data_IF_164773906694
#
_entry.id   IF_164773906694
#
_cell.length_a   1.000
_cell.length_b   1.000
_cell.length_c   1.000
_cell.angle_alpha   90.00
_cell.angle_beta   90.00
_cell.angle_gamma   90.00
#
_symmetry.space_group_name_H-M   'P 1'
#
loop_
_entity.id
_entity.type
_entity.pdbx_description
1 polymer ?
#
# COMPACT_ATOMS: atom_id res chain seq x y z
N UNK A 1 24.77 -56.88 27.60
CA UNK A 1 24.69 -55.96 27.97
C UNK A 1 24.38 -54.31 26.88
N UNK A 2 23.22 -54.43 26.99
CA UNK A 2 22.22 -53.89 26.03
C UNK A 2 21.01 -52.50 27.19
N UNK A 3 21.18 -52.03 28.29
CA UNK A 3 20.45 -51.37 29.22
C UNK A 3 21.16 -50.18 29.43
N UNK A 4 22.44 -49.22 29.23
CA UNK A 4 22.64 -48.11 29.56
C UNK A 4 22.96 -46.98 28.75
N UNK A 5 22.31 -47.19 27.53
CA UNK A 5 22.82 -45.76 26.82
C UNK A 5 21.45 -44.98 26.84
N UNK A 6 20.45 -45.35 27.35
CA UNK A 6 18.91 -44.28 27.28
C UNK A 6 19.07 -43.39 27.83
N UNK A 7 19.55 -43.34 28.97
CA UNK A 7 19.22 -42.25 30.40
C UNK A 7 20.80 -40.90 29.99
N UNK A 8 21.56 -41.02 29.39
CA UNK A 8 22.42 -39.93 29.09
C UNK A 8 22.59 -38.91 28.07
N UNK A 9 20.81 -39.18 27.44
CA UNK A 9 20.63 -38.01 26.01
C UNK A 9 19.99 -37.21 26.70
N UNK A 10 19.44 -36.95 27.54
CA UNK A 10 18.11 -36.37 28.57
C UNK A 10 18.52 -35.05 29.57
N UNK A 11 20.17 -35.11 29.45
CA UNK A 11 20.73 -34.10 30.32
C UNK A 11 21.35 -33.21 29.41
N UNK A 12 21.04 -32.14 29.31
CA UNK A 12 21.26 -30.62 28.61
C UNK A 12 20.70 -29.90 27.35
N UNK A 13 19.31 -29.67 27.67
CA UNK A 13 18.65 -28.94 26.91
C UNK A 13 17.99 -27.70 27.60
N UNK A 14 18.55 -27.27 28.46
CA UNK A 14 17.82 -25.90 28.94
C UNK A 14 19.20 -25.19 29.28
N UNK A 15 18.66 -23.40 29.23
CA UNK A 15 19.21 -22.12 29.50
C UNK A 15 20.31 -22.11 28.10
N UNK A 16 19.76 -21.72 26.81
CA UNK A 16 20.28 -20.34 25.84
C UNK A 16 19.24 -19.58 25.63
N UNK A 17 18.13 -19.45 26.42
CA UNK A 17 17.03 -18.26 25.42
C UNK A 17 17.70 -17.00 25.98
N UNK A 18 19.54 -16.42 24.72
CA UNK A 18 19.54 -15.53 24.51
C UNK A 18 18.72 -14.61 24.39
N UNK A 19 18.03 -13.42 25.34
CA UNK A 19 17.32 -12.56 24.98
C UNK A 19 17.47 -11.82 23.55
N UNK A 20 16.41 -12.16 23.01
CA UNK A 20 16.61 -11.71 21.02
C UNK A 20 15.25 -10.81 21.70
N UNK A 21 16.29 -9.63 22.48
CA UNK A 21 15.23 -8.29 22.42
C UNK A 21 15.07 -7.61 21.30
N UNK A 22 13.89 -7.72 21.06
CA UNK A 22 12.81 -7.36 19.69
C UNK A 22 13.34 -5.71 19.10
N UNK A 23 14.42 -5.59 18.52
CA UNK A 23 15.14 -4.46 17.71
C UNK A 23 13.69 -3.88 16.74
N UNK A 24 12.28 -4.30 17.30
CA UNK A 24 11.38 -3.68 16.70
C UNK A 24 11.03 -2.69 17.35
N UNK A 25 10.76 -2.01 18.32
CA UNK A 25 10.73 -0.83 19.79
C UNK A 25 11.33 0.09 19.87
N UNK A 26 12.39 0.18 19.03
CA UNK A 26 13.90 1.74 19.00
C UNK A 26 12.44 2.45 17.94
N UNK A 27 11.97 3.61 19.10
CA UNK A 27 11.52 4.86 18.44
C UNK A 27 12.62 5.57 17.20
N UNK A 28 11.69 6.28 16.59
CA UNK A 28 12.47 6.85 15.35
C UNK A 28 12.68 7.88 16.24
N UNK A 29 12.69 8.33 16.86
CA UNK A 29 13.05 9.71 17.91
C UNK A 29 14.73 9.20 18.39
N UNK A 30 14.97 7.96 19.05
CA UNK A 30 15.86 7.96 19.37
C UNK A 30 17.34 7.34 17.96
N UNK A 31 17.28 7.44 17.08
CA UNK A 31 18.16 7.57 15.85
C UNK A 31 18.54 8.99 16.24
N UNK A 32 20.11 9.50 15.29
CA UNK A 32 20.75 10.49 15.24
C UNK A 32 20.43 10.82 13.83
N UNK A 33 19.76 11.76 13.51
CA UNK A 33 18.72 12.84 12.53
C UNK A 33 19.17 12.65 11.53
N UNK A 34 20.62 11.82 11.00
CA UNK A 34 21.01 11.56 9.45
C UNK A 34 19.76 9.97 9.09
N UNK A 35 20.16 9.03 9.94
CA UNK A 35 19.63 8.45 10.20
C UNK A 35 17.87 8.06 10.06
N UNK A 36 17.34 9.15 11.18
CA UNK A 36 16.09 9.44 11.11
C UNK A 36 15.65 9.29 9.98
N UNK A 37 16.53 11.14 8.53
CA UNK A 37 16.38 11.39 7.91
C UNK A 37 16.31 10.31 6.70
N UNK A 38 17.41 9.41 6.51
CA UNK A 38 17.42 7.98 5.81
C UNK A 38 15.85 7.16 5.63
N UNK A 39 15.16 7.07 6.86
CA UNK A 39 14.23 6.57 7.11
C UNK A 39 12.79 7.07 6.61
N UNK A 40 12.91 8.59 6.49
CA UNK A 40 11.96 9.26 5.94
C UNK A 40 11.30 9.15 5.02
N UNK A 41 12.55 9.18 4.06
CA UNK A 41 12.61 8.51 2.83
C UNK A 41 13.71 7.37 2.17
N UNK A 42 12.70 6.16 2.14
CA UNK A 42 13.79 4.79 2.02
C UNK A 42 12.79 4.71 0.62
N UNK A 43 13.70 5.07 -0.59
CA UNK A 43 12.93 4.43 -2.30
C UNK A 43 12.87 3.03 -2.34
N UNK A 44 13.23 2.37 -1.55
CA UNK A 44 13.13 0.73 -1.05
C UNK A 44 11.47 0.24 -0.12
N UNK A 45 11.57 1.30 0.54
CA UNK A 45 10.48 1.08 1.07
C UNK A 45 8.87 1.49 0.13
N UNK A 46 8.38 0.61 -0.90
CA UNK A 46 7.38 0.89 -1.53
C UNK A 46 5.96 0.85 -0.05
N UNK A 47 5.80 1.52 0.19
CA UNK A 47 4.88 1.48 1.09
C UNK A 47 3.95 3.10 1.15
N UNK A 48 2.79 2.85 1.09
CA UNK A 48 1.81 4.11 0.86
C UNK A 48 0.54 4.29 2.29
N UNK A 49 0.36 5.18 2.55
CA UNK A 49 -0.82 5.08 3.41
C UNK A 49 -1.94 5.94 2.70
N UNK A 50 -2.96 5.20 2.59
CA UNK A 50 -4.18 6.00 1.95
C UNK A 50 -5.15 6.23 3.12
N UNK A 51 -5.03 7.45 3.90
CA UNK A 51 -6.52 8.02 4.32
C UNK A 51 -7.20 8.57 3.87
N UNK A 52 -8.37 7.99 4.12
CA UNK A 52 -9.66 8.49 3.67
C UNK A 52 -10.54 9.27 4.99
N UNK A 53 -11.29 10.12 4.82
CA UNK A 53 -12.09 10.42 5.83
C UNK A 53 -13.53 10.68 5.20
N UNK A 54 -14.92 9.98 5.93
CA UNK A 54 -15.79 10.32 5.74
C UNK A 54 -16.97 10.12 7.06
N UNK A 55 -17.59 11.48 6.82
CA UNK A 55 -18.49 11.55 8.25
C UNK A 55 -17.74 11.75 9.54
N UNK A 56 -17.18 12.17 9.36
CA UNK A 56 -15.75 12.57 10.59
C UNK A 56 -15.41 11.43 11.18
N UNK A 57 -14.97 9.88 10.34
CA UNK A 57 -14.37 8.53 10.86
C UNK A 57 -13.36 8.48 9.42
N UNK A 58 -11.92 8.84 10.02
CA UNK A 58 -11.08 7.94 9.67
C UNK A 58 -10.85 6.71 9.44
N UNK A 59 -10.26 6.08 7.85
CA UNK A 59 -10.22 5.11 7.57
C UNK A 59 -9.00 4.92 6.79
N UNK A 60 -7.04 4.34 7.86
CA UNK A 60 -6.30 4.32 7.25
C UNK A 60 -6.34 2.77 6.11
N UNK A 61 -5.50 2.95 5.19
CA UNK A 61 -5.09 1.41 4.73
C UNK A 61 -3.91 1.86 4.21
N UNK A 62 -3.13 0.96 4.51
CA UNK A 62 -1.49 0.40 3.80
C UNK A 62 -1.69 -0.36 2.91
N UNK A 63 -0.53 -0.18 1.79
CA UNK A 63 -0.57 -0.78 0.77
C UNK A 63 1.05 -1.05 0.58
N UNK A 64 1.41 -2.31 0.13
CA UNK A 64 3.26 -2.69 -0.02
C UNK A 64 3.18 -2.19 -1.24
N UNK A 65 3.20 -1.23 -1.73
CA UNK A 65 2.86 -0.47 -2.98
C UNK A 65 3.66 1.20 -3.42
N UNK A 66 4.16 1.54 -4.11
CA UNK A 66 4.03 2.71 -4.34
C UNK A 66 2.95 3.45 -5.25
N UNK A 67 1.94 2.36 -5.72
CA UNK A 67 0.17 2.66 -5.88
C UNK A 67 -0.53 2.48 -5.51
N UNK A 68 -1.72 3.33 -5.21
CA UNK A 68 -2.94 3.57 -4.73
C UNK A 68 -3.65 2.67 -5.57
N UNK A 69 -4.55 1.64 -5.01
CA UNK A 69 -5.89 0.96 -6.10
C UNK A 69 -6.57 1.92 -6.12
N UNK A 70 -7.16 2.16 -7.36
CA UNK A 70 -8.50 3.08 -7.37
C UNK A 70 -9.99 2.81 -6.65
N UNK A 71 -10.00 1.46 -6.46
CA UNK A 71 -10.88 0.49 -5.79
C UNK A 71 -11.05 0.93 -4.76
N UNK A 72 -10.11 1.08 -3.95
CA UNK A 72 -10.04 1.71 -2.55
C UNK A 72 -10.25 3.01 -2.06
N UNK A 73 -9.93 3.71 -3.24
CA UNK A 73 -10.19 5.24 -3.10
C UNK A 73 -11.96 5.52 -3.23
N UNK A 74 -12.41 4.46 -4.17
CA UNK A 74 -13.64 4.67 -4.03
C UNK A 74 -14.49 3.78 -3.22
N UNK A 75 -13.93 2.52 -2.47
CA UNK A 75 -14.53 1.72 -1.62
C UNK A 75 -16.04 2.44 -1.07
N UNK A 76 -15.95 3.24 0.03
CA UNK A 76 -16.73 3.85 0.71
C UNK A 76 -17.87 4.83 -0.12
N UNK A 77 -17.75 4.72 -1.15
CA UNK A 77 -18.49 5.72 -2.20
C UNK A 77 -20.04 4.93 -2.57
N UNK A 78 -19.66 3.70 -2.84
CA UNK A 78 -20.91 2.77 -3.51
C UNK A 78 -20.50 3.07 -5.37
N UNK A 79 -19.46 3.37 -5.91
CA UNK A 79 -19.02 3.84 -6.87
C UNK A 79 -19.12 2.12 -7.50
N UNK A 80 -19.56 2.01 -8.79
CA UNK A 80 -19.15 0.73 -9.58
C UNK A 80 -18.07 1.06 -10.58
N UNK A 81 -16.98 -0.14 -11.23
CA UNK A 81 -15.87 -0.14 -11.95
C UNK A 81 -15.87 -1.28 -13.07
N UNK A 82 -15.97 -0.53 -14.23
CA UNK A 82 -15.60 -1.26 -15.14
C UNK A 82 -14.23 -1.12 -16.02
N UNK A 83 -13.56 -2.24 -16.08
CA UNK A 83 -12.57 -2.24 -16.91
C UNK A 83 -12.34 -2.34 -18.14
N UNK A 84 -12.37 -1.73 -19.45
CA UNK A 84 -12.13 -2.27 -20.45
C UNK A 84 -10.65 -2.19 -21.51
N UNK A 85 -10.19 -3.44 -21.11
CA UNK A 85 -8.50 -4.03 -21.42
C UNK A 85 -8.21 -3.74 -22.63
N UNK A 86 -9.25 -4.27 -23.84
CA UNK A 86 -8.72 -3.52 -25.35
C UNK A 86 -8.47 -2.01 -25.17
N UNK A 87 -10.01 -1.10 -24.65
CA UNK A 87 -9.28 0.39 -25.00
C UNK A 87 -8.21 0.67 -23.81
N UNK A 88 -8.14 0.17 -23.01
CA UNK A 88 -7.36 0.24 -21.77
C UNK A 88 -7.97 1.91 -21.09
N UNK A 89 -9.21 1.62 -20.92
CA UNK A 89 -10.24 2.42 -20.03
C UNK A 89 -10.78 1.77 -18.60
N UNK A 90 -10.74 2.53 -17.38
CA UNK A 90 -11.62 2.35 -16.30
C UNK A 90 -12.50 2.84 -16.20
N UNK A 91 -14.03 2.82 -15.97
CA UNK A 91 -14.88 3.13 -15.80
C UNK A 91 -15.50 2.93 -14.22
N UNK A 92 -15.55 4.86 -13.26
CA UNK A 92 -16.13 4.35 -12.01
C UNK A 92 -17.53 5.08 -12.39
N UNK A 93 -18.15 4.77 -11.86
CA UNK A 93 -19.65 5.50 -11.95
C UNK A 93 -20.50 5.55 -10.31
N UNK A 94 -20.53 6.77 -10.22
CA UNK A 94 -21.26 6.82 -9.07
C UNK A 94 -22.32 8.15 -9.32
N UNK A 95 -23.54 7.45 -8.59
CA UNK A 95 -24.47 8.61 -8.73
C UNK A 95 -25.22 9.26 -10.53
N UNK A 96 -25.11 8.72 -11.16
CA UNK A 96 -25.19 9.28 -12.38
C UNK A 96 -24.01 10.01 -13.12
N UNK A 97 -22.87 10.00 -12.31
CA UNK A 97 -21.44 10.84 -12.91
C UNK A 97 -20.90 9.49 -12.93
N UNK A 98 -19.87 9.65 -14.10
CA UNK A 98 -18.84 9.02 -14.74
C UNK A 98 -17.34 9.66 -14.12
N UNK A 99 -16.01 8.65 -14.18
CA UNK A 99 -14.84 8.86 -14.13
C UNK A 99 -14.45 8.15 -14.99
N UNK A 100 -13.90 8.58 -16.04
CA UNK A 100 -13.01 7.88 -17.05
C UNK A 100 -11.09 7.94 -16.84
N UNK A 101 -10.87 7.02 -16.72
CA UNK A 101 -9.40 6.98 -16.38
C UNK A 101 -8.75 6.23 -17.69
N UNK A 102 -8.01 7.25 -18.19
CA UNK A 102 -7.66 6.93 -19.77
C UNK A 102 -6.26 6.67 -19.88
N UNK A 103 -5.94 5.13 -20.15
CA UNK A 103 -4.67 4.65 -19.78
C UNK A 103 -4.13 3.82 -21.65
N UNK A 104 -5.04 4.94 -22.66
CA UNK A 104 -4.85 4.22 -23.80
C UNK A 104 -3.60 5.32 -25.21
N UNK A 105 -3.55 6.32 -24.31
CA UNK A 105 -2.92 7.52 -24.76
C UNK A 105 -3.68 8.23 -26.01
N UNK A 106 -4.91 8.20 -26.24
CA UNK A 106 -5.51 8.52 -27.03
C UNK A 106 -6.51 9.94 -26.47
N UNK A 107 -6.83 10.89 -27.29
CA UNK A 107 -7.68 11.64 -26.61
C UNK A 107 -8.98 11.25 -26.31
N UNK A 108 -9.56 11.48 -25.60
CA UNK A 108 -11.58 11.13 -25.20
C UNK A 108 -12.11 12.46 -24.73
N UNK A 109 -12.99 12.71 -26.01
CA UNK A 109 -14.08 13.79 -25.50
C UNK A 109 -14.61 13.05 -24.61
N UNK A 110 -15.25 13.80 -23.36
CA UNK A 110 -16.43 14.03 -22.40
C UNK A 110 -17.48 14.12 -22.26
N UNK A 111 -18.74 13.05 -22.04
CA UNK A 111 -19.67 13.60 -22.01
C UNK A 111 -20.12 14.81 -21.40
N UNK A 112 -21.52 15.00 -21.09
CA UNK A 112 -21.64 15.84 -19.68
C UNK A 112 -21.75 15.53 -18.41
N UNK A 113 -21.83 14.41 -18.08
CA UNK A 113 -21.73 14.02 -16.99
C UNK A 113 -20.40 13.18 -16.64
N UNK A 114 -19.52 13.03 -17.55
CA UNK A 114 -18.10 12.47 -17.71
C UNK A 114 -16.87 13.19 -17.13
N UNK A 115 -16.06 12.71 -15.84
CA UNK A 115 -14.57 13.63 -16.27
C UNK A 115 -13.44 12.35 -16.45
N UNK A 116 -12.77 12.80 -17.63
CA UNK A 116 -11.48 12.19 -18.19
C UNK A 116 -10.76 12.23 -17.27
N UNK A 117 -9.69 11.37 -17.04
CA UNK A 117 -8.34 11.57 -16.95
C UNK A 117 -7.11 10.95 -17.33
N UNK A 118 -6.07 11.39 -17.17
CA UNK A 118 -5.60 12.24 -16.92
C UNK A 118 -6.22 13.33 -17.92
N UNK A 119 -6.32 15.04 -16.78
CA UNK A 119 -6.91 16.15 -17.68
C UNK A 119 -5.92 16.24 -18.80
N UNK A 120 -5.35 16.59 -19.85
CA UNK A 120 -4.56 16.82 -20.46
C UNK A 120 -3.95 18.58 -19.91
N UNK A 121 -2.89 18.00 -19.38
CA UNK A 121 -1.95 19.04 -18.86
C UNK A 121 -0.42 18.78 -18.56
N UNK A 122 -0.12 17.55 -19.42
CA UNK A 122 1.75 17.02 -19.04
C UNK A 122 1.96 18.37 -20.94
N UNK A 123 1.63 19.84 -20.69
CA UNK A 123 2.44 20.37 -21.13
C UNK A 123 3.57 20.74 -20.16
N UNK A 124 4.88 20.21 -20.72
CA UNK A 124 6.68 20.50 -20.51
C UNK A 124 5.98 20.25 -18.79
N UNK A 125 7.21 19.42 -18.36
CA UNK A 125 8.26 18.83 -17.46
C UNK A 125 9.12 18.13 -18.17
N UNK A 126 9.52 19.39 -19.52
CA UNK A 126 10.76 18.47 -19.83
C UNK A 126 12.20 18.91 -18.71
#
# INVERSE_FOLDING_TARGET
MKRLVSLLLMLSLVVGIGSVASALDQSLLDLPFKERAANVYNPSLKKVLLDISKDNKLTTTQHNSIYVPVKDVFKQSGATFNWDGKKKITTVKNQGQELILNFSGKEITSGKNQVVLPRESLANVM
#
